data_IF_671420285066
#
_entry.id   IF_671420285066
#
_cell.length_a   1.000
_cell.length_b   1.000
_cell.length_c   1.000
_cell.angle_alpha   90.00
_cell.angle_beta   90.00
_cell.angle_gamma   90.00
#
_symmetry.space_group_name_H-M   'P 1'
#
loop_
_entity.id
_entity.type
_entity.pdbx_description
1 polymer ?
#
# COMPACT_ATOMS: atom_id res chain seq x y z
N UNK A 1 2.28 8.12 23.50
CA UNK A 1 2.64 6.81 23.82
C UNK A 1 1.53 5.85 24.27
N UNK A 2 1.12 5.89 24.98
CA UNK A 2 -0.02 5.34 26.30
C UNK A 2 -1.21 5.07 24.94
N UNK A 3 -1.99 6.07 24.05
CA UNK A 3 -2.96 5.75 23.17
C UNK A 3 -2.19 4.40 22.40
N UNK A 4 -1.04 4.50 21.90
CA UNK A 4 -0.90 3.78 20.70
C UNK A 4 -0.72 2.37 21.08
N UNK A 5 0.24 2.15 23.02
CA UNK A 5 -0.40 0.91 23.20
C UNK A 5 -1.74 0.22 23.71
N UNK A 6 -2.71 1.24 24.21
CA UNK A 6 -3.72 1.15 24.39
C UNK A 6 -4.41 0.81 22.75
N UNK A 7 -4.13 0.70 21.44
CA UNK A 7 -4.72 0.03 20.92
C UNK A 7 -4.07 -0.50 19.91
N UNK A 8 -2.65 -0.71 20.54
CA UNK A 8 -2.28 -2.70 20.21
C UNK A 8 -3.10 -3.24 20.78
N UNK A 9 -2.86 -3.12 22.37
CA UNK A 9 -3.12 -4.29 23.30
C UNK A 9 -4.70 -4.56 22.53
N UNK A 10 -5.97 -3.52 22.15
CA UNK A 10 -7.11 -3.35 21.74
C UNK A 10 -7.25 -4.84 20.50
N UNK A 11 -5.82 -4.44 19.29
CA UNK A 11 -5.84 -5.67 18.74
C UNK A 11 -5.20 -6.58 18.61
N UNK A 12 -4.04 -6.80 19.84
CA UNK A 12 -4.05 -7.73 20.67
C UNK A 12 -5.65 -9.12 20.71
N UNK A 13 -6.12 -8.23 21.58
CA UNK A 13 -7.37 -9.14 21.91
C UNK A 13 -8.33 -9.37 21.66
N UNK A 14 -8.38 -8.47 20.18
CA UNK A 14 -9.49 -8.40 19.02
C UNK A 14 -10.02 -9.91 18.24
N UNK A 15 -9.27 -11.12 17.84
CA UNK A 15 -9.22 -12.05 17.78
C UNK A 15 -10.16 -13.05 18.56
N UNK A 16 -9.77 -13.00 19.77
CA UNK A 16 -10.69 -13.44 21.05
C UNK A 16 -12.39 -13.11 20.89
N UNK A 17 -12.63 -12.10 20.41
CA UNK A 17 -14.21 -11.35 20.87
C UNK A 17 -14.75 -11.16 19.35
N UNK A 18 -13.76 -11.41 18.30
CA UNK A 18 -14.18 -11.09 17.05
C UNK A 18 -14.67 -12.80 15.89
N UNK A 19 -15.75 -12.55 15.60
CA UNK A 19 -15.55 -13.32 14.48
C UNK A 19 -14.96 -13.79 13.16
N UNK A 20 -14.79 -14.94 13.17
CA UNK A 20 -14.11 -15.40 11.59
C UNK A 20 -14.10 -14.08 10.78
N UNK A 21 -15.24 -13.65 10.41
CA UNK A 21 -15.49 -12.71 9.48
C UNK A 21 -14.75 -11.28 9.86
N UNK A 22 -14.85 -10.98 10.83
CA UNK A 22 -14.23 -9.82 11.27
C UNK A 22 -12.41 -9.80 11.25
N UNK A 23 -12.08 -11.16 11.77
CA UNK A 23 -10.72 -11.41 11.38
C UNK A 23 -10.01 -11.38 10.52
N UNK A 24 -10.89 -12.03 9.07
CA UNK A 24 -10.37 -12.03 8.28
C UNK A 24 -10.79 -10.66 7.11
N UNK A 25 -11.42 -9.65 7.68
CA UNK A 25 -11.55 -8.06 7.18
C UNK A 25 -10.34 -7.06 7.63
N UNK A 26 -10.48 -7.55 8.94
CA UNK A 26 -9.21 -6.44 9.98
C UNK A 26 -7.45 -7.17 8.96
N UNK A 27 -7.45 -8.21 8.57
CA UNK A 27 -6.06 -8.78 7.60
C UNK A 27 -6.34 -8.57 6.39
N UNK A 28 -7.39 -8.23 6.20
CA UNK A 28 -7.38 -7.68 4.47
C UNK A 28 -6.84 -5.89 4.71
N UNK A 29 -7.40 -5.33 6.05
CA UNK A 29 -7.09 -3.66 6.37
C UNK A 29 -5.54 -3.45 6.07
N UNK A 30 -5.17 -4.70 7.36
CA UNK A 30 -3.35 -4.46 7.24
C UNK A 30 -3.01 -4.64 6.41
N UNK A 31 -3.25 -5.63 5.46
CA UNK A 31 -2.20 -5.65 3.88
C UNK A 31 -2.62 -4.09 3.50
N UNK A 32 -3.32 -4.18 3.10
CA UNK A 32 -3.91 -3.05 2.52
C UNK A 32 -3.81 -0.72 3.34
N UNK A 33 -3.38 -1.47 4.31
CA UNK A 33 -2.72 -0.40 5.45
C UNK A 33 -1.07 -0.09 4.77
N UNK A 34 -0.59 -1.33 4.46
CA UNK A 34 1.08 -1.30 3.87
C UNK A 34 1.30 -0.63 2.45
N UNK A 35 0.34 -1.42 1.78
CA UNK A 35 -0.02 -0.59 0.14
C UNK A 35 -0.27 0.81 0.26
N UNK A 36 -1.22 1.04 1.17
CA UNK A 36 -1.73 2.81 1.46
C UNK A 36 -0.38 3.52 1.80
N UNK A 37 0.34 2.62 2.98
CA UNK A 37 1.58 3.98 3.60
C UNK A 37 2.78 3.78 2.52
N UNK A 38 2.92 2.75 1.72
CA UNK A 38 3.66 2.98 0.80
C UNK A 38 3.67 3.44 -0.75
N UNK A 39 2.34 4.46 -0.92
CA UNK A 39 2.38 5.15 -1.97
C UNK A 39 2.20 6.78 -0.73
N UNK A 40 1.80 6.64 0.53
CA UNK A 40 2.28 7.53 1.10
C UNK A 40 3.22 8.22 1.13
N UNK A 41 4.53 7.36 1.22
CA UNK A 41 5.86 8.01 1.11
C UNK A 41 5.90 8.47 -0.25
N UNK A 42 5.45 8.10 -1.12
CA UNK A 42 5.30 8.91 -2.43
C UNK A 42 4.57 10.42 -2.77
N UNK A 43 3.65 10.00 -2.23
CA UNK A 43 2.25 11.28 -2.18
C UNK A 43 2.37 12.30 -1.10
N UNK A 44 2.33 11.10 0.34
CA UNK A 44 2.66 12.34 1.19
C UNK A 44 3.92 12.94 1.43
N UNK A 45 4.78 12.52 1.46
CA UNK A 45 6.08 13.14 1.59
C UNK A 45 6.97 13.56 0.63
N UNK A 46 6.28 12.39 -0.52
CA UNK A 46 8.03 13.15 -1.49
C UNK A 46 7.11 13.96 -2.75
N UNK A 47 5.80 13.98 -2.79
CA UNK A 47 4.88 14.74 -3.62
C UNK A 47 4.66 14.39 -5.29
N UNK A 48 5.15 12.82 -5.23
CA UNK A 48 4.77 12.17 -6.00
C UNK A 48 3.81 11.75 -6.07
N UNK A 49 3.00 11.83 -7.01
CA UNK A 49 1.53 10.78 -6.62
C UNK A 49 1.77 10.04 -8.22
N UNK A 50 0.82 8.50 -7.80
CA UNK A 50 1.60 7.69 -8.69
C UNK A 50 0.38 6.98 -8.76
N UNK A 51 0.40 6.38 -10.34
CA UNK A 51 -0.83 5.39 -10.43
C UNK A 51 -0.48 3.86 -10.68
N UNK A 52 0.64 3.84 -11.00
CA UNK A 52 1.26 2.64 -11.25
C UNK A 52 1.43 2.07 -9.85
N UNK A 53 1.59 1.96 -8.59
CA UNK A 53 1.64 1.31 -7.46
C UNK A 53 1.24 -0.20 -7.07
N UNK A 54 -0.25 0.02 -7.67
CA UNK A 54 -0.67 -1.78 -7.88
C UNK A 54 0.49 -2.47 -8.55
N UNK A 55 1.10 -2.34 -9.65
CA UNK A 55 2.06 -2.87 -10.27
C UNK A 55 3.31 -3.69 -9.49
N UNK A 56 3.73 -3.26 -8.16
CA UNK A 56 4.60 -3.97 -7.47
C UNK A 56 3.81 -4.66 -6.32
N UNK A 57 2.77 -4.53 -6.14
CA UNK A 57 1.80 -5.55 -5.29
C UNK A 57 2.06 -6.81 -5.77
N UNK A 58 1.45 -6.69 -7.38
CA UNK A 58 0.93 -7.85 -8.57
C UNK A 58 2.20 -8.36 -8.80
N UNK A 59 3.26 -7.95 -8.80
CA UNK A 59 4.34 -8.39 -9.51
C UNK A 59 5.29 -9.25 -7.79
N UNK A 60 5.43 -8.91 -7.17
CA UNK A 60 5.61 -9.46 -5.71
C UNK A 60 5.07 -10.58 -5.57
N UNK A 61 3.45 -10.51 -5.60
CA UNK A 61 2.31 -11.99 -5.68
C UNK A 61 2.54 -12.91 -6.67
N UNK A 62 2.76 -12.39 -8.18
CA UNK A 62 2.91 -13.16 -9.13
C UNK A 62 4.29 -13.89 -9.12
N UNK A 63 5.30 -13.01 -8.45
CA UNK A 63 6.41 -13.61 -8.58
C UNK A 63 6.95 -14.43 -7.24
N UNK A 64 6.36 -14.26 -6.61
CA UNK A 64 6.00 -15.62 -5.33
C UNK A 64 5.33 -16.92 -5.70
N UNK A 65 4.00 -16.73 -6.52
CA UNK A 65 2.76 -17.29 -6.58
C UNK A 65 4.20 -18.36 -7.91
N UNK A 66 4.91 -18.06 -8.64
CA UNK A 66 5.63 -18.91 -9.92
C UNK A 66 6.27 -19.58 -9.05
N UNK A 67 7.33 -18.86 -8.55
CA UNK A 67 8.27 -19.93 -7.88
C UNK A 67 7.71 -20.94 -6.88
N UNK A 68 7.04 -20.59 -5.69
CA UNK A 68 6.07 -21.69 -5.46
C UNK A 68 5.31 -22.74 -6.24
N UNK A 69 4.55 -22.60 -6.91
CA UNK A 69 3.85 -23.27 -7.86
C UNK A 69 4.54 -23.96 -8.86
N UNK A 70 4.88 -23.20 -9.88
CA UNK A 70 6.00 -24.07 -10.88
C UNK A 70 7.53 -24.41 -10.72
N UNK A 71 8.32 -23.69 -9.55
CA UNK A 71 9.33 -24.41 -9.58
C UNK A 71 9.51 -25.38 -7.99
N UNK A 72 8.33 -24.85 -7.49
CA UNK A 72 8.40 -25.72 -6.23
C UNK A 72 9.32 -25.33 -5.18
N UNK A 73 9.76 -23.89 -5.11
CA UNK A 73 10.64 -23.60 -4.22
C UNK A 73 9.66 -23.02 -2.99
N UNK A 74 10.38 -23.79 -1.89
CA UNK A 74 9.36 -23.50 -0.44
C UNK A 74 9.50 -21.82 0.08
N UNK A 75 8.57 -21.32 0.76
CA UNK A 75 8.49 -19.94 0.81
C UNK A 75 9.50 -18.83 1.39
N UNK A 76 11.17 -19.58 1.81
CA UNK A 76 11.97 -19.31 2.45
C UNK A 76 13.03 -18.59 1.10
N UNK A 77 12.63 -19.15 0.19
CA UNK A 77 13.38 -18.85 -0.78
C UNK A 77 12.44 -18.07 -1.71
N UNK A 78 11.13 -18.23 -2.23
CA UNK A 78 10.28 -17.73 -2.79
C UNK A 78 9.91 -16.28 -2.09
N UNK A 79 9.85 -16.00 -1.03
CA UNK A 79 9.69 -14.77 -0.75
C UNK A 79 10.79 -13.88 -0.92
N UNK A 80 11.90 -14.21 -0.29
CA UNK A 80 12.97 -12.78 -0.81
C UNK A 80 13.44 -13.02 -2.01
N UNK A 81 13.06 -14.09 -2.75
CA UNK A 81 13.53 -13.60 -4.16
C UNK A 81 12.34 -12.95 -4.65
N UNK A 82 10.84 -13.14 -4.53
CA UNK A 82 9.63 -12.10 -4.84
C UNK A 82 9.87 -10.67 -4.71
N UNK A 83 10.45 -10.53 -3.44
CA UNK A 83 10.83 -8.86 -2.86
C UNK A 83 11.87 -8.08 -3.11
N UNK A 84 13.48 -9.20 -3.62
CA UNK A 84 14.18 -8.41 -4.49
C UNK A 84 13.84 -8.06 -6.23
N UNK A 85 13.35 -8.84 -6.43
CA UNK A 85 12.80 -8.74 -7.82
C UNK A 85 12.35 -7.79 -8.30
N UNK A 86 11.21 -7.91 -7.24
CA UNK A 86 10.19 -6.19 -7.39
C UNK A 86 10.95 -5.06 -6.80
N UNK A 87 11.62 -5.19 -5.67
CA UNK A 87 12.49 -4.34 -5.54
C UNK A 87 13.53 -3.69 -6.88
N UNK A 88 14.02 -4.32 -7.30
CA UNK A 88 15.12 -4.61 -8.81
C UNK A 88 14.39 -3.45 -9.52
N UNK A 89 13.17 -4.33 -9.61
CA UNK A 89 11.89 -3.63 -11.28
C UNK A 89 11.30 -2.41 -10.84
N UNK A 90 10.97 -1.75 -9.32
CA UNK A 90 11.49 -0.41 -8.48
C UNK A 90 12.56 0.22 -9.19
N UNK A 91 13.70 -0.39 -8.73
CA UNK A 91 14.64 0.61 -9.38
C UNK A 91 14.83 0.93 -10.57
N UNK A 92 14.62 0.04 -12.02
CA UNK A 92 14.47 0.21 -13.16
C UNK A 92 13.33 0.96 -13.53
N UNK A 93 12.05 0.77 -12.92
CA UNK A 93 10.79 1.57 -13.26
C UNK A 93 10.98 3.59 -12.71
N UNK A 94 11.90 3.38 -11.54
CA UNK A 94 12.30 4.59 -10.98
C UNK A 94 13.05 5.33 -11.83
N UNK A 95 14.16 4.06 -12.41
CA UNK A 95 15.02 5.54 -13.69
C UNK A 95 14.25 6.09 -14.48
N UNK A 96 13.46 5.37 -14.81
CA UNK A 96 12.24 5.80 -16.12
C UNK A 96 11.34 6.85 -16.19
N UNK A 97 10.70 6.36 -14.78
CA UNK A 97 9.11 7.19 -14.32
C UNK A 97 9.80 8.85 -13.92
N UNK A 98 11.35 8.59 -13.01
CA UNK A 98 11.25 10.14 -12.66
C UNK A 98 12.04 11.00 -13.71
N UNK A 99 12.43 10.81 -14.52
CA UNK A 99 12.64 11.93 -16.11
C UNK A 99 11.55 12.56 -16.38
N UNK A 100 10.16 12.12 -15.75
CA UNK A 100 9.47 12.98 -15.71
C UNK A 100 8.68 13.77 -14.68
N UNK A 101 8.35 14.91 -14.61
CA UNK A 101 7.48 15.80 -13.41
C UNK A 101 6.12 15.75 -13.26
N UNK A 102 5.24 15.87 -11.99
CA UNK A 102 3.85 16.06 -12.06
C UNK A 102 3.27 15.37 -12.98
N UNK A 103 2.02 15.76 -13.96
CA UNK A 103 1.40 14.37 -14.11
C UNK A 103 2.15 14.04 -15.37
N UNK A 104 3.40 14.14 -15.81
CA UNK A 104 4.12 13.17 -16.78
C UNK A 104 4.42 12.03 -16.15
N UNK A 105 4.94 12.07 -14.63
CA UNK A 105 5.39 11.23 -14.25
C UNK A 105 4.37 10.09 -13.13
N UNK A 106 2.82 10.53 -13.46
CA UNK A 106 2.06 10.04 -13.28
C UNK A 106 1.28 9.28 -14.41
N UNK A 107 1.39 9.56 -15.87
CA UNK A 107 1.35 9.17 -16.60
C UNK A 107 2.26 7.83 -17.01
N UNK A 108 3.78 8.38 -16.73
CA UNK A 108 4.52 7.47 -16.94
C UNK A 108 4.36 6.19 -15.99
N UNK A 109 4.51 6.60 -14.76
CA UNK A 109 4.05 5.58 -13.72
C UNK A 109 2.78 4.58 -14.44
N UNK A 110 1.33 5.28 -14.66
CA UNK A 110 0.49 4.24 -15.33
C UNK A 110 1.05 3.46 -16.58
N UNK A 111 1.38 3.80 -17.20
CA UNK A 111 1.76 2.92 -18.54
C UNK A 111 2.92 1.73 -18.09
N UNK A 112 3.86 2.17 -17.57
CA UNK A 112 4.24 1.26 -17.28
C UNK A 112 3.98 0.26 -16.00
N UNK A 113 2.85 0.52 -15.35
CA UNK A 113 1.66 -0.50 -14.70
C UNK A 113 1.37 -1.64 -15.99
N UNK A 114 0.48 -0.84 -17.31
CA UNK A 114 -0.49 -0.85 -17.95
C UNK A 114 0.73 -2.01 -18.81
N UNK A 115 2.17 -1.88 -19.00
CA UNK A 115 2.77 -3.13 -19.37
C UNK A 115 3.05 -4.19 -18.58
N UNK A 116 3.06 -3.73 -17.15
CA UNK A 116 3.13 -5.71 -16.32
C UNK A 116 1.49 -5.78 -16.42
N UNK A 117 0.14 -4.99 -16.39
CA UNK A 117 -0.72 -5.93 -16.39
C UNK A 117 -1.06 -6.80 -18.17
N UNK A 118 -0.37 -5.83 -18.80
CA UNK A 118 -0.84 -6.47 -20.29
C UNK A 118 0.18 -7.80 -20.26
N UNK A 119 1.39 -7.96 -19.70
CA UNK A 119 2.31 -8.75 -19.39
C UNK A 119 1.40 -10.53 -18.64
N UNK A 120 1.42 -9.85 -17.43
CA UNK A 120 0.42 -10.97 -17.05
C UNK A 120 -0.69 -11.36 -17.52
N UNK A 121 -1.51 -10.65 -18.06
CA UNK A 121 -3.19 -10.86 -18.83
C UNK A 121 -2.45 -11.96 -19.78
N UNK A 122 -1.83 -11.08 -20.79
CA UNK A 122 -1.28 -12.26 -21.66
C UNK A 122 -0.42 -13.40 -22.12
N UNK A 123 -0.01 -13.99 -20.92
CA UNK A 123 1.22 -14.59 -20.91
C UNK A 123 0.67 -15.94 -20.55
N UNK A 124 0.04 -16.04 -21.01
CA UNK A 124 -1.11 -17.22 -20.59
C UNK A 124 0.07 -18.64 -19.83
N UNK A 125 1.42 -19.00 -21.31
CA UNK A 125 1.79 -20.42 -20.33
C UNK A 125 2.77 -19.99 -19.67
N UNK A 126 2.86 -18.78 -18.62
CA UNK A 126 3.80 -18.51 -17.52
C UNK A 126 2.52 -17.97 -16.14
N UNK A 127 1.40 -17.53 -16.58
CA UNK A 127 0.58 -16.26 -15.68
C UNK A 127 -0.73 -16.99 -15.52
N UNK A 128 -0.79 -17.93 -16.38
CA UNK A 128 -2.68 -18.77 -16.40
C UNK A 128 -3.33 -17.77 -17.03
N UNK A 129 -2.97 -16.33 -17.39
CA UNK A 129 -3.60 -15.35 -17.68
C UNK A 129 -4.84 -14.86 -16.86
N UNK A 130 -5.73 -14.93 -17.77
CA UNK A 130 -7.33 -14.56 -16.99
C UNK A 130 -7.79 -15.34 -15.82
N UNK A 131 -7.29 -16.71 -16.29
CA UNK A 131 -7.67 -17.64 -15.08
C UNK A 131 -6.79 -17.07 -13.87
N UNK A 132 -5.48 -17.15 -13.50
CA UNK A 132 -4.50 -16.43 -12.62
C UNK A 132 -4.79 -17.79 -11.81
N UNK A 133 -3.55 -17.42 -11.00
CA UNK A 133 -2.57 -18.60 -10.34
C UNK A 133 -3.52 -18.96 -8.82
N UNK A 134 -3.89 -20.38 -9.03
CA UNK A 134 -4.38 -20.50 -7.89
C UNK A 134 -3.76 -22.12 -6.89
N UNK A 135 -3.63 -22.38 -5.63
CA UNK A 135 -3.00 -23.46 -4.96
C UNK A 135 -1.98 -23.12 -3.94
N UNK A 136 -1.75 -21.66 -3.46
CA UNK A 136 -0.54 -21.34 -3.18
C UNK A 136 -1.16 -21.81 -1.60
N UNK A 137 0.13 -22.30 -0.98
CA UNK A 137 0.09 -22.56 0.73
C UNK A 137 0.27 -21.12 1.20
N UNK A 138 0.11 -21.24 2.27
CA UNK A 138 0.92 -19.89 3.59
C UNK A 138 1.39 -20.54 4.00
N UNK A 139 2.77 -20.09 4.55
CA UNK A 139 3.74 -19.97 4.85
C UNK A 139 3.60 -20.71 6.03
N UNK A 140 4.39 -21.36 7.00
CA UNK A 140 4.41 -21.30 8.73
C UNK A 140 3.25 -22.39 8.98
N UNK A 141 2.38 -22.44 8.32
CA UNK A 141 1.77 -23.14 8.31
C UNK A 141 0.13 -22.12 8.58
N UNK A 142 0.02 -21.39 9.13
CA UNK A 142 -0.87 -20.48 9.31
C UNK A 142 -1.84 -20.14 8.47
N UNK A 143 -2.57 -21.51 8.50
CA UNK A 143 -3.53 -22.42 8.15
C UNK A 143 -5.01 -21.57 8.53
N UNK A 144 -4.76 -21.15 9.69
CA UNK A 144 -5.95 -20.51 10.80
C UNK A 144 -6.15 -19.44 10.34
N UNK A 145 -7.49 -18.59 10.67
CA UNK A 145 -7.29 -17.24 10.32
C UNK A 145 -7.18 -16.01 11.64
N UNK A 146 -7.03 -17.11 12.60
CA UNK A 146 -6.10 -15.57 14.08
C UNK A 146 -4.55 -15.94 14.06
N UNK A 147 -4.14 -17.37 13.54
CA UNK A 147 -3.10 -16.74 13.26
C UNK A 147 -1.81 -15.91 11.48
N UNK A 148 -2.76 -15.81 11.12
CA UNK A 148 -2.12 -15.18 9.87
C UNK A 148 -3.20 -13.87 10.62
N UNK A 149 -4.11 -13.27 11.41
CA UNK A 149 -3.92 -12.00 11.49
C UNK A 149 -2.62 -11.64 12.46
N UNK A 150 -2.42 -12.64 13.51
CA UNK A 150 -1.45 -11.99 13.97
C UNK A 150 -0.26 -11.80 12.85
N UNK A 151 0.11 -12.63 12.50
CA UNK A 151 1.16 -12.69 11.31
C UNK A 151 1.00 -11.40 10.41
N UNK A 152 -0.17 -10.67 10.16
CA UNK A 152 -0.63 -9.51 9.05
C UNK A 152 -0.30 -8.47 9.91
N UNK A 153 -0.95 -8.36 11.26
CA UNK A 153 -0.36 -7.19 12.56
C UNK A 153 0.61 -6.89 12.49
N UNK A 154 1.86 -8.32 13.14
CA UNK A 154 3.30 -7.89 13.03
C UNK A 154 3.88 -7.54 12.04
N UNK A 155 3.59 -7.99 10.85
CA UNK A 155 4.28 -7.74 9.17
C UNK A 155 3.70 -5.75 9.09
N UNK A 156 2.17 -5.34 9.45
CA UNK A 156 2.56 -4.05 9.22
C UNK A 156 3.17 -3.14 10.25
N UNK A 157 2.52 -3.64 11.89
CA UNK A 157 3.45 -2.56 13.18
C UNK A 157 4.73 -2.38 12.48
N UNK A 158 5.37 -3.92 12.17
CA UNK A 158 7.27 -3.76 11.59
C UNK A 158 7.30 -2.98 10.51
N UNK A 159 6.29 -2.70 9.47
CA UNK A 159 6.14 -2.21 8.10
C UNK A 159 5.74 -0.20 8.60
N UNK A 160 4.93 -0.02 9.24
CA UNK A 160 4.75 1.17 9.92
C UNK A 160 5.79 1.84 10.51
N UNK A 161 6.58 0.93 11.88
CA UNK A 161 7.65 1.55 12.50
C UNK A 161 8.35 1.75 11.65
N UNK A 162 9.42 1.18 10.64
CA UNK A 162 10.42 1.33 9.71
C UNK A 162 10.25 2.60 8.41
N UNK A 163 9.01 2.54 7.95
CA UNK A 163 8.51 3.65 7.71
C UNK A 163 8.64 5.30 8.45
N UNK A 164 7.95 4.92 9.65
CA UNK A 164 8.06 6.19 10.72
C UNK A 164 9.49 6.23 10.85
N UNK A 165 10.51 5.11 11.33
CA UNK A 165 11.89 5.78 11.54
C UNK A 165 12.54 6.17 9.91
N UNK A 166 12.38 5.88 9.07
CA UNK A 166 12.69 6.88 7.27
C UNK A 166 11.95 7.79 7.36
N UNK A 167 10.63 8.28 7.96
CA UNK A 167 10.17 9.64 7.50
C UNK A 167 10.77 10.69 8.32
N UNK A 168 11.37 9.92 9.40
CA UNK A 168 11.90 11.07 10.89
C UNK A 168 13.05 11.01 10.79
N UNK A 169 14.09 10.17 9.85
CA UNK A 169 15.46 10.52 9.89
C UNK A 169 15.89 11.94 8.92
N UNK A 170 16.90 11.89 9.09
CA UNK A 170 17.52 13.30 8.22
C UNK A 170 17.21 13.42 6.68
N UNK A 171 16.91 11.65 5.95
CA UNK A 171 16.84 11.75 4.83
C UNK A 171 15.27 12.02 4.53
N UNK A 172 14.17 11.75 5.78
CA UNK A 172 13.29 12.19 5.25
C UNK A 172 12.54 13.49 5.17
N UNK A 173 13.72 14.19 6.47
CA UNK A 173 13.79 15.35 5.74
C UNK A 173 14.03 16.54 4.85
N UNK A 174 15.00 15.73 4.24
CA UNK A 174 15.22 16.47 3.09
C UNK A 174 14.54 15.58 1.87
N UNK A 175 13.62 14.82 2.21
CA UNK A 175 12.62 14.01 1.44
C UNK A 175 11.67 15.17 1.22
N UNK A 176 11.12 16.14 2.27
CA UNK A 176 10.51 16.75 2.48
C UNK A 176 10.46 18.25 1.63
N UNK A 177 11.96 18.55 2.39
CA UNK A 177 12.72 19.73 1.40
C UNK A 177 12.10 19.47 -0.01
N UNK A 178 12.79 18.81 -1.04
CA UNK A 178 12.63 18.05 -2.09
C UNK A 178 11.05 18.46 -2.70
N UNK A 179 10.19 17.73 -1.53
CA UNK A 179 8.77 17.85 -2.20
C UNK A 179 8.35 19.46 -2.32
N UNK A 180 9.02 20.00 -1.15
CA UNK A 180 8.07 21.67 -1.01
C UNK A 180 8.76 22.81 -1.72
N UNK A 181 10.20 22.16 -1.80
CA UNK A 181 10.93 23.61 -2.65
C UNK A 181 12.37 22.70 -3.29
N UNK A 182 11.97 22.23 -4.77
CA UNK A 182 13.34 21.24 -4.49
C UNK A 182 14.28 22.31 -5.66
N UNK A 183 14.42 23.29 -6.00
CA UNK A 183 15.45 24.24 -6.50
C UNK A 183 16.11 24.22 -5.02
N UNK A 184 15.80 24.86 -4.39
CA UNK A 184 16.21 25.13 -2.71
C UNK A 184 16.98 24.33 -2.34
N UNK A 185 16.67 22.90 -2.46
CA UNK A 185 17.87 21.88 -2.00
C UNK A 185 18.54 21.30 -2.96
N UNK A 186 18.45 21.56 -4.18
CA UNK A 186 19.24 21.57 -5.29
C UNK A 186 20.70 22.79 -5.29
N UNK A 187 19.81 23.96 -4.74
CA UNK A 187 21.07 25.01 -4.20
C UNK A 187 22.19 24.66 -2.98
N UNK A 188 21.25 23.74 -2.52
CA UNK A 188 21.75 23.33 -0.70
C UNK A 188 23.07 22.44 -1.15
N UNK A 189 22.98 21.76 -2.23
CA UNK A 189 24.09 20.72 -2.89
C UNK A 189 23.10 19.17 -2.24
N UNK A 190 22.33 19.49 -2.59
CA UNK A 190 21.16 17.89 -2.20
C UNK A 190 20.86 17.52 -3.57
N UNK A 191 21.33 16.17 -3.93
CA UNK A 191 20.65 15.40 -5.17
C UNK A 191 19.41 14.87 -5.07
N UNK A 192 18.11 15.86 -5.64
CA UNK A 192 16.96 15.65 -5.71
C UNK A 192 16.21 14.56 -6.39
N UNK A 193 16.96 14.22 -7.71
CA UNK A 193 16.85 12.94 -8.25
C UNK A 193 16.95 11.54 -7.39
N UNK A 194 18.30 11.83 -7.28
CA UNK A 194 18.44 10.57 -5.99
C UNK A 194 17.87 10.47 -5.09
N UNK A 195 17.52 11.36 -3.98
CA UNK A 195 16.34 11.46 -3.14
C UNK A 195 15.21 10.75 -3.50
N UNK A 196 14.39 11.39 -4.08
CA UNK A 196 12.94 10.90 -4.78
C UNK A 196 13.53 9.97 -5.76
N UNK A 197 14.21 8.85 -6.13
CA UNK A 197 14.72 7.75 -6.44
C UNK A 197 14.57 6.83 -5.42
N UNK A 198 15.55 7.06 -4.42
CA UNK A 198 15.63 6.13 -3.26
C UNK A 198 14.33 5.82 -2.46
N UNK A 199 13.44 7.09 -2.05
CA UNK A 199 11.84 6.82 -1.78
C UNK A 199 11.33 5.86 -3.08
N UNK A 200 11.12 6.64 -4.36
CA UNK A 200 10.66 5.87 -5.20
C UNK A 200 11.00 4.14 -5.10
N UNK A 201 12.00 3.58 -4.68
CA UNK A 201 12.42 2.13 -4.84
C UNK A 201 11.99 1.41 -3.23
N UNK A 202 12.29 2.59 -2.08
CA UNK A 202 11.72 2.23 -1.13
C UNK A 202 10.23 1.95 -0.87
N UNK A 203 9.48 2.78 -1.64
CA UNK A 203 7.88 2.45 -1.30
C UNK A 203 7.54 1.42 -2.02
N UNK A 204 8.10 0.89 -3.67
CA UNK A 204 8.61 -0.48 -4.83
C UNK A 204 8.38 -1.26 -3.55
N UNK A 205 9.53 -1.01 -2.49
CA UNK A 205 9.83 -2.82 -1.91
C UNK A 205 8.36 -2.88 -0.88
N UNK A 206 7.80 -1.51 -0.20
CA UNK A 206 6.71 -1.89 0.90
C UNK A 206 5.37 -2.41 -0.02
N UNK A 207 4.95 -1.72 -1.03
CA UNK A 207 4.31 -2.74 -2.09
C UNK A 207 4.52 -3.74 -2.40
N UNK A 208 5.98 -4.11 -2.50
CA UNK A 208 6.11 -6.08 -2.62
C UNK A 208 6.03 -6.56 -1.80
N UNK A 209 6.13 -6.05 0.07
CA UNK A 209 5.58 -6.65 1.13
C UNK A 209 4.34 -7.10 1.14
N UNK A 210 3.65 -5.71 0.45
CA UNK A 210 1.92 -6.12 0.57
C UNK A 210 1.88 -7.27 -0.06
N UNK A 211 2.04 -7.00 -1.21
CA UNK A 211 1.66 -8.19 -2.33
C UNK A 211 2.05 -9.42 -2.07
N UNK A 212 3.21 -9.93 -1.02
CA UNK A 212 3.14 -11.00 -0.63
C UNK A 212 2.39 -11.36 0.49
N UNK A 213 2.02 -10.56 1.16
CA UNK A 213 0.90 -10.66 2.38
C UNK A 213 -0.60 -10.73 1.67
N UNK A 214 -0.87 -9.98 0.39
CA UNK A 214 -2.04 -10.45 -0.50
C UNK A 214 -2.15 -11.53 -0.83
N UNK A 215 -0.84 -12.47 -1.44
CA UNK A 215 -1.39 -13.60 -2.26
C UNK A 215 -1.28 -14.92 -1.50
N UNK A 216 -0.56 -14.58 0.01
CA UNK A 216 -0.77 -15.46 0.99
C UNK A 216 -1.92 -15.24 1.89
N UNK A 217 -2.40 -14.22 1.75
CA UNK A 217 -3.97 -14.07 2.45
C UNK A 217 -5.02 -14.93 1.31
N UNK A 218 -4.87 -14.52 0.13
CA UNK A 218 -6.04 -15.22 -0.41
C UNK A 218 -5.63 -16.63 -1.31
N UNK A 219 -4.22 -16.65 -1.07
CA UNK A 219 -4.11 -18.16 -1.96
C UNK A 219 -4.33 -18.00 -3.19
N UNK A 220 -4.47 -17.10 -3.95
CA UNK A 220 -4.59 -16.75 -5.33
C UNK A 220 -4.40 -15.22 -5.91
N UNK A 221 -3.86 -15.49 -6.94
CA UNK A 221 -3.24 -13.93 -8.10
C UNK A 221 -4.56 -14.13 -9.27
N UNK A 222 -4.74 -13.01 -9.70
CA UNK A 222 -5.17 -12.77 -10.72
C UNK A 222 -4.53 -11.34 -11.25
N UNK A 223 -4.95 -10.85 -12.57
CA UNK A 223 -3.95 -9.68 -13.52
C UNK A 223 -4.57 -8.47 -13.11
N UNK A 224 -6.19 -8.79 -12.04
CA UNK A 224 -6.62 -7.37 -12.00
C UNK A 224 -5.96 -7.21 -10.67
N UNK A 225 -5.06 -7.80 -9.91
CA UNK A 225 -4.73 -6.97 -8.75
C UNK A 225 -3.24 -6.05 -9.49
N UNK A 226 -2.80 -6.26 -10.33
CA UNK A 226 -2.17 -4.85 -10.99
C UNK A 226 -3.29 -3.53 -11.70
N UNK A 227 -3.63 -3.91 -11.64
CA UNK A 227 -5.00 -3.07 -12.40
C UNK A 227 -4.91 -1.52 -11.92
N UNK A 228 -5.16 -0.59 -12.87
CA UNK A 228 -5.30 0.86 -12.54
C UNK A 228 -5.91 1.02 -11.09
N UNK A 229 -7.44 0.52 -10.81
CA UNK A 229 -8.57 0.47 -10.30
C UNK A 229 -7.99 -0.22 -8.87
N UNK A 230 -6.95 -0.41 -8.67
CA UNK A 230 -6.12 -0.78 -7.41
C UNK A 230 -5.51 0.13 -7.09
N UNK A 231 -4.34 0.60 -8.07
CA UNK A 231 -3.97 2.14 -7.42
C UNK A 231 -4.61 3.14 -7.16
N UNK A 232 -5.54 3.61 -7.43
CA UNK A 232 -6.16 4.44 -7.66
C UNK A 232 -7.10 4.83 -6.30
N UNK A 233 -7.64 3.14 -5.66
CA UNK A 233 -8.02 2.89 -4.56
C UNK A 233 -6.92 2.90 -3.30
N UNK A 234 -5.64 2.29 -3.52
CA UNK A 234 -4.71 2.81 -2.66
C UNK A 234 -4.59 4.28 -2.54
N UNK A 235 -4.18 5.07 -3.43
CA UNK A 235 -4.53 6.21 -4.14
C UNK A 235 -5.38 7.58 -2.88
N UNK A 236 -6.43 6.69 -3.64
CA UNK A 236 -7.83 7.26 -2.41
C UNK A 236 -7.97 7.28 -1.44
N UNK A 237 -7.25 5.99 -0.72
CA UNK A 237 -7.05 5.89 0.98
C UNK A 237 -6.31 6.59 1.64
N UNK A 238 -4.77 7.15 0.95
CA UNK A 238 -3.86 7.86 1.04
C UNK A 238 -4.51 9.35 1.37
N UNK A 239 -5.20 9.93 0.02
CA UNK A 239 -5.71 10.67 0.04
C UNK A 239 -7.32 11.16 1.69
N UNK A 240 -7.93 10.22 1.70
CA UNK A 240 -9.30 10.06 2.41
C UNK A 240 -8.42 10.04 3.69
N UNK A 241 -7.33 9.25 4.29
CA UNK A 241 -7.01 8.91 5.57
C UNK A 241 -6.07 10.28 5.95
N UNK A 242 -5.78 11.03 4.78
CA UNK A 242 -4.64 12.38 5.28
C UNK A 242 -3.31 12.35 4.73
N UNK A 243 -3.17 12.53 3.62
CA UNK A 243 -1.63 12.77 3.07
C UNK A 243 -0.76 13.19 3.54
N UNK A 244 0.38 12.35 4.07
CA UNK A 244 1.76 12.93 4.65
C UNK A 244 1.52 12.87 6.32
N UNK A 245 0.78 12.30 6.58
CA UNK A 245 0.60 11.37 8.12
C UNK A 245 0.74 10.04 7.63
N UNK A 246 1.45 9.42 9.07
CA UNK A 246 1.60 8.08 9.26
C UNK A 246 0.45 6.94 9.70
N UNK A 247 -0.44 8.02 10.76
CA UNK A 247 -1.73 6.96 10.97
C UNK A 247 -2.85 7.39 9.57
N UNK A 248 -2.76 8.29 8.45
CA UNK A 248 -3.53 8.61 7.97
C UNK A 248 -3.82 7.27 6.73
N UNK A 249 -2.92 7.06 6.19
CA UNK A 249 -2.84 5.99 5.04
C UNK A 249 -3.61 4.16 6.17
N UNK A 250 -3.06 4.41 7.31
CA UNK A 250 -4.22 3.14 7.95
C UNK A 250 -5.38 3.43 7.98
N UNK A 251 -6.23 4.44 8.40
CA UNK A 251 -7.33 4.54 8.69
C UNK A 251 -7.98 4.77 7.15
N UNK A 252 -7.38 5.39 5.93
CA UNK A 252 -7.84 5.49 4.78
C UNK A 252 -8.28 4.07 4.32
N UNK A 253 -7.12 3.15 4.77
CA UNK A 253 -7.34 1.64 4.39
C UNK A 253 -8.34 0.77 4.63
N UNK A 254 -8.65 1.09 5.81
CA UNK A 254 -10.23 0.74 7.24
C UNK A 254 -11.46 1.30 6.09
N UNK A 255 -11.21 2.57 6.23
CA UNK A 255 -12.56 3.23 5.25
C UNK A 255 -12.90 2.72 3.79
N UNK A 256 -12.10 2.25 2.99
CA UNK A 256 -12.02 1.48 1.52
C UNK A 256 -12.24 0.07 2.08
N UNK A 257 -11.70 -0.77 2.78
CA UNK A 257 -11.88 -1.95 2.67
C UNK A 257 -13.50 -2.20 3.47
N UNK A 258 -13.49 -1.48 4.63
CA UNK A 258 -15.09 -1.20 5.56
C UNK A 258 -15.96 -1.38 4.23
N UNK A 259 -15.79 -0.33 3.10
CA UNK A 259 -16.44 0.13 2.48
C UNK A 259 -16.97 -1.25 1.19
N UNK A 260 -15.78 -1.46 1.04
CA UNK A 260 -15.33 -2.40 -0.49
C UNK A 260 -16.31 -3.81 0.92
N UNK A 261 -15.90 -4.23 1.48
CA UNK A 261 -16.76 -5.69 2.21
C UNK A 261 -18.26 -5.39 2.65
N UNK A 262 -18.75 -4.36 3.30
CA UNK A 262 -19.77 -4.13 3.61
C UNK A 262 -20.87 -3.57 2.79
N UNK A 263 -20.64 -2.51 1.52
CA UNK A 263 -21.22 -2.11 0.70
C UNK A 263 -21.22 -2.67 -0.19
N UNK A 264 -20.79 -3.67 -0.68
CA UNK A 264 -20.24 -4.49 -1.79
C UNK A 264 -21.65 -5.87 -2.08
N UNK A 265 -21.67 -6.03 -0.23
CA UNK A 265 -22.60 -7.11 -0.28
C UNK A 265 -24.30 -6.72 -0.27
N UNK A 266 -24.42 -5.18 -0.73
CA UNK A 266 -25.78 -4.81 -0.52
C UNK A 266 -25.98 -4.13 -1.87
N UNK A 267 -25.39 -3.45 -2.55
CA UNK A 267 -24.82 -2.53 -3.74
C UNK A 267 -24.06 -2.80 -4.50
N UNK A 268 -24.35 -3.61 -5.81
CA UNK A 268 -23.78 -3.91 -7.19
C UNK A 268 -23.05 -2.95 -7.51
N UNK A 269 -23.46 -1.78 -7.46
CA UNK A 269 -22.34 -0.29 -8.09
C UNK A 269 -21.47 0.40 -6.78
N UNK A 270 -21.12 -0.77 -5.90
CA UNK A 270 -20.20 -0.10 -4.48
C UNK A 270 -18.80 0.81 -4.98
N UNK A 271 -18.91 0.81 -6.11
CA UNK A 271 -17.45 1.51 -6.71
C UNK A 271 -18.10 3.06 -6.81
N UNK A 272 -19.39 3.50 -7.18
CA UNK A 272 -20.03 4.45 -7.37
C UNK A 272 -20.12 5.46 -6.35
N UNK A 273 -20.63 4.61 -4.71
CA UNK A 273 -20.55 4.72 -3.35
C UNK A 273 -19.27 5.37 -3.04
N UNK A 274 -18.20 4.38 -3.42
CA UNK A 274 -16.88 4.63 -3.10
C UNK A 274 -16.15 6.00 -3.21
N UNK A 275 -16.11 6.57 -4.80
CA UNK A 275 -16.57 7.92 -5.33
C UNK A 275 -17.16 8.66 -4.48
N UNK A 276 -18.52 8.41 -4.37
CA UNK A 276 -19.55 9.73 -3.66
C UNK A 276 -18.74 9.99 -2.51
N UNK A 277 -18.03 8.85 -1.69
CA UNK A 277 -17.55 9.26 -0.08
C UNK A 277 -16.13 9.93 -0.34
N UNK A 278 -15.19 9.30 -1.33
CA UNK A 278 -14.22 10.11 -1.69
C UNK A 278 -14.83 11.79 -1.92
N UNK A 279 -15.88 12.08 -2.22
CA UNK A 279 -15.86 13.68 -2.86
C UNK A 279 -16.30 13.88 -1.48
N UNK A 280 -17.10 13.30 -0.87
CA UNK A 280 -17.63 13.66 0.78
C UNK A 280 -16.69 13.88 1.36
N UNK A 281 -15.34 13.42 1.63
CA UNK A 281 -14.36 13.29 2.15
C UNK A 281 -13.33 14.63 1.81
N UNK A 282 -13.12 14.49 0.66
CA UNK A 282 -12.54 15.84 -0.31
C UNK A 282 -13.04 17.46 0.45
N UNK A 283 -14.07 17.38 -0.04
CA UNK A 283 -15.19 18.40 0.35
C UNK A 283 -14.88 19.02 1.66
N UNK A 284 -15.31 18.01 2.35
CA UNK A 284 -15.77 18.64 4.17
C UNK A 284 -14.33 18.65 5.39
N UNK A 285 -13.16 17.86 4.70
CA UNK A 285 -11.95 17.03 5.17
C UNK A 285 -10.81 17.51 4.16
N UNK A 286 -10.76 18.30 3.02
CA UNK A 286 -10.05 18.59 2.11
C UNK A 286 -7.79 17.93 2.73
N UNK A 287 -7.62 18.00 3.78
CA UNK A 287 -6.54 17.24 4.44
C UNK A 287 -6.62 16.02 4.49
N UNK A 288 -7.75 15.43 4.74
CA UNK A 288 -8.00 14.07 5.17
C UNK A 288 -8.08 13.62 6.68
N UNK A 289 -9.38 12.66 6.82
CA UNK A 289 -9.80 12.43 7.87
C UNK A 289 -9.30 12.56 9.17
N UNK A 290 -7.89 12.09 9.26
CA UNK A 290 -6.85 11.83 10.42
C UNK A 290 -6.24 13.45 10.82
N UNK A 291 -6.30 14.57 9.89
CA UNK A 291 -5.82 16.14 10.11
C UNK A 291 -6.84 16.97 10.77
N UNK A 292 -8.06 16.05 9.87
CA UNK A 292 -9.53 17.03 10.19
C UNK A 292 -10.32 16.64 11.58
N UNK A 293 -9.88 15.52 12.12
CA UNK A 293 -10.39 15.36 13.13
C UNK A 293 -9.38 15.51 14.03
N UNK A 294 -8.06 15.83 14.00
CA UNK A 294 -7.21 16.42 14.95
C UNK A 294 -7.58 18.11 14.80
N UNK A 295 -7.87 18.61 14.15
CA UNK A 295 -8.57 20.24 14.01
C UNK A 295 -9.57 20.17 14.75
N UNK A 296 -10.17 19.61 14.28
CA UNK A 296 -11.81 19.49 15.14
C UNK A 296 -11.80 19.43 16.61
N UNK A 297 -10.65 18.51 17.29
CA UNK A 297 -11.14 18.64 18.69
C UNK A 297 -9.91 19.66 19.27
N UNK A 298 -9.10 19.71 18.48
CA UNK A 298 -8.49 20.95 19.08
C UNK A 298 -8.70 22.07 19.26
N UNK A 299 -10.31 22.49 18.27
CA UNK A 299 -11.09 23.66 18.64
C UNK A 299 -12.09 23.36 19.53
N UNK A 300 -12.59 21.84 20.12
CA UNK A 300 -13.05 22.03 21.26
C UNK A 300 -12.51 22.12 22.43
N UNK A 301 -11.09 21.37 22.10
CA UNK A 301 -10.21 21.62 23.74
C UNK A 301 -9.76 23.01 23.52
N UNK A 302 -10.06 24.03 22.82
CA UNK A 302 -9.33 25.54 22.93
C UNK A 302 -11.18 26.56 23.55
N UNK A 303 -12.05 26.03 23.46
CA UNK A 303 -13.07 26.37 23.80
C UNK A 303 -13.38 26.12 26.04
N UNK A 304 -12.82 25.10 25.97
CA UNK A 304 -13.25 24.88 27.88
C UNK A 304 -11.83 25.60 28.28
#
# INVERSE_FOLDING_TARGET
MVWLSGCLILLILFPWVGGEFYINLASQIFIFAIFAASINLLLGYGGLATLGHASYLGVAAYTSALLGLKLGLGHWIAAPAALLGTTLMACLFGLIALRATGLGFLMLTLALSQVLWGTAYRWVALTDGDNGLRGLSRPFHFDDAASFYYFALAATAASLWLMARFVGSPFGAALRGTRDQPRRMSALGHNVWLIRWITFVYAGFWGAVSGLLFVYYHKYIHPISLSLTNSAEGLLAVIAGGSGTLGGPVVGAAIVMLLKNYVSAYIERWNTLLGLVFVLIVVFMPEGVVPGVKRLWLRFASRT
#
